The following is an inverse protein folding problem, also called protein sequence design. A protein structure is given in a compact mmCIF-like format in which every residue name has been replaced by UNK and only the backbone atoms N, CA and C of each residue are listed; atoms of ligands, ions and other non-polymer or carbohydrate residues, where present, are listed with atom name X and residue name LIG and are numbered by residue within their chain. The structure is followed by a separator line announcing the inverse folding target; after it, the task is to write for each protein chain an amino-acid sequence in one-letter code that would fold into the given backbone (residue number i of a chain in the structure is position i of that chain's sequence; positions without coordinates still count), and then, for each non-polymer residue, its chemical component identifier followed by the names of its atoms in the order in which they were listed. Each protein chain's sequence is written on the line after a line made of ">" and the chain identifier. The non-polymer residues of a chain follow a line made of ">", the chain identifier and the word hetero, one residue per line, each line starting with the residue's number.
data_IF_505963515127
#
_entry.id   IF_505963515127
#
_cell.length_a   1.000
_cell.length_b   1.000
_cell.length_c   1.000
_cell.angle_alpha   90.00
_cell.angle_beta   90.00
_cell.angle_gamma   90.00
#
_symmetry.space_group_name_H-M   'P 1'
#
loop_
_entity.id
_entity.type
_entity.pdbx_description
1 polymer ?
#
# COMPACT_ATOMS: atom_id res chain seq x y z
N UNK A 1 25.99 -34.62 -11.97
CA UNK A 1 24.31 -34.45 -12.73
C UNK A 1 23.74 -32.87 -12.07
N UNK A 2 24.45 -32.13 -12.75
CA UNK A 2 24.01 -30.46 -13.01
C UNK A 2 22.30 -30.37 -13.01
N UNK A 3 21.62 -29.98 -11.51
CA UNK A 3 20.46 -29.20 -12.23
C UNK A 3 20.28 -27.94 -12.79
N UNK A 4 20.13 -28.65 -14.01
CA UNK A 4 19.56 -27.44 -15.11
C UNK A 4 18.27 -27.17 -15.21
N UNK A 5 18.30 -25.71 -13.97
CA UNK A 5 17.39 -25.34 -13.79
C UNK A 5 16.57 -24.59 -15.43
N UNK A 6 15.28 -25.27 -15.78
CA UNK A 6 14.09 -24.80 -16.34
C UNK A 6 14.12 -23.36 -16.40
N UNK A 7 14.02 -22.18 -17.58
CA UNK A 7 14.04 -21.39 -17.74
C UNK A 7 12.50 -20.56 -17.41
N UNK A 8 11.68 -21.56 -17.34
CA UNK A 8 10.23 -21.66 -17.21
C UNK A 8 10.28 -21.51 -15.79
N UNK A 9 10.56 -22.63 -14.75
CA UNK A 9 10.83 -22.22 -13.60
C UNK A 9 11.35 -21.35 -12.77
N UNK A 10 12.12 -20.61 -13.01
CA UNK A 10 12.80 -19.16 -12.85
C UNK A 10 11.59 -18.14 -13.05
N UNK A 11 11.09 -18.36 -14.47
CA UNK A 11 9.86 -17.50 -14.45
C UNK A 11 9.46 -17.54 -13.78
N UNK A 12 8.43 -18.36 -13.36
CA UNK A 12 7.56 -18.68 -12.38
C UNK A 12 8.09 -17.87 -10.56
N UNK A 13 9.08 -18.15 -10.21
CA UNK A 13 9.43 -17.44 -9.15
C UNK A 13 9.70 -16.29 -9.06
N UNK A 14 10.38 -15.70 -10.42
CA UNK A 14 9.90 -14.51 -10.43
C UNK A 14 8.78 -13.30 -10.08
N UNK A 15 7.90 -14.10 -11.08
CA UNK A 15 6.62 -13.81 -10.54
C UNK A 15 5.61 -14.07 -9.72
N UNK A 16 5.90 -14.89 -8.78
CA UNK A 16 5.57 -14.96 -7.58
C UNK A 16 6.18 -14.22 -6.33
N UNK A 17 7.41 -13.55 -6.43
CA UNK A 17 8.24 -13.01 -5.75
C UNK A 17 7.96 -11.08 -5.83
N UNK A 18 7.75 -11.15 -7.04
CA UNK A 18 7.33 -9.42 -7.56
C UNK A 18 5.88 -9.54 -7.19
N UNK A 19 5.00 -10.09 -7.19
CA UNK A 19 4.04 -10.58 -7.10
C UNK A 19 3.75 -10.24 -5.38
N UNK A 20 4.33 -11.04 -4.53
CA UNK A 20 4.26 -10.46 -3.15
C UNK A 20 4.63 -9.68 -2.74
N UNK A 21 5.74 -9.04 -3.45
CA UNK A 21 6.25 -7.94 -2.77
C UNK A 21 5.25 -6.59 -3.24
N UNK A 22 4.20 -6.45 -3.74
CA UNK A 22 3.39 -5.90 -4.34
C UNK A 22 1.62 -6.39 -4.09
N UNK A 23 1.54 -7.35 -3.11
CA UNK A 23 0.57 -7.92 -2.60
C UNK A 23 -0.68 -8.47 -3.96
N UNK A 24 0.06 -8.64 -5.08
CA UNK A 24 -0.82 -9.22 -5.95
C UNK A 24 -0.54 -10.50 -6.39
N UNK A 25 -2.29 -10.96 -6.98
CA UNK A 25 -2.22 -12.11 -6.88
C UNK A 25 -1.54 -12.50 -8.34
N UNK A 26 -1.09 -13.33 -8.84
CA UNK A 26 0.04 -13.84 -9.93
C UNK A 26 -1.23 -13.72 -11.17
N UNK A 27 -2.12 -14.49 -10.74
CA UNK A 27 -3.24 -14.52 -11.97
C UNK A 27 -3.97 -12.93 -12.63
N UNK A 28 -3.94 -11.73 -11.85
CA UNK A 28 -4.09 -10.80 -11.94
C UNK A 28 -3.10 -9.84 -13.47
N UNK A 29 -2.14 -10.58 -13.50
CA UNK A 29 -1.16 -9.88 -14.55
C UNK A 29 -1.49 -9.69 -16.02
N UNK A 30 -2.31 -12.09 -15.99
CA UNK A 30 -2.62 -11.46 -17.23
C UNK A 30 -3.87 -11.18 -17.68
N UNK A 31 -4.56 -10.20 -17.14
CA UNK A 31 -5.61 -9.44 -17.36
C UNK A 31 -5.26 -7.88 -18.28
N UNK A 32 -6.20 -7.64 -18.87
CA UNK A 32 -6.03 -6.64 -19.13
C UNK A 32 -6.36 -5.23 -18.55
N UNK A 33 -6.53 -5.10 -17.39
CA UNK A 33 -6.20 -4.56 -16.54
C UNK A 33 -5.27 -2.91 -16.51
N UNK A 34 -5.77 -1.94 -16.52
CA UNK A 34 -4.86 -0.76 -16.67
C UNK A 34 -4.16 -0.23 -15.58
N UNK A 35 -4.53 -0.98 -13.99
CA UNK A 35 -4.42 -0.04 -12.68
C UNK A 35 -2.74 -0.07 -13.02
N UNK A 36 -2.55 0.90 -11.97
CA UNK A 36 -0.73 1.41 -12.41
C UNK A 36 0.12 0.44 -11.61
N UNK A 37 -0.41 0.06 -10.52
CA UNK A 37 0.40 -1.04 -9.67
C UNK A 37 0.04 -2.15 -10.19
N UNK A 38 -0.70 -3.01 -11.24
CA UNK A 38 -0.20 -3.99 -12.14
C UNK A 38 0.53 -3.95 -13.10
N UNK A 39 0.28 -2.88 -14.03
CA UNK A 39 0.99 -2.22 -15.03
C UNK A 39 2.52 -2.45 -14.30
N UNK A 40 2.79 -1.72 -13.60
CA UNK A 40 4.27 -1.62 -12.77
C UNK A 40 5.04 -2.92 -12.66
N UNK A 41 4.08 -3.87 -11.74
CA UNK A 41 4.36 -5.10 -11.72
C UNK A 41 4.89 -5.93 -12.90
N UNK A 42 3.89 -5.89 -13.75
CA UNK A 42 4.63 -6.62 -15.12
C UNK A 42 5.78 -6.15 -15.86
N UNK A 43 5.53 -4.52 -16.03
CA UNK A 43 6.71 -4.25 -16.13
C UNK A 43 7.84 -3.99 -15.32
N UNK A 44 8.29 -4.32 -14.61
CA UNK A 44 9.17 -5.04 -13.55
C UNK A 44 9.77 -6.50 -14.01
N UNK A 45 8.77 -7.15 -14.49
CA UNK A 45 8.92 -8.65 -14.20
C UNK A 45 9.48 -8.82 -15.89
N UNK A 46 8.69 -7.85 -16.97
CA UNK A 46 9.53 -7.97 -18.54
C UNK A 46 10.82 -7.47 -18.37
N UNK A 47 11.50 -6.25 -17.85
CA UNK A 47 12.93 -5.75 -17.25
C UNK A 47 13.52 -7.00 -16.77
N UNK A 48 13.38 -8.07 -16.07
CA UNK A 48 14.20 -9.15 -15.59
C UNK A 48 13.97 -10.03 -16.59
N UNK A 49 13.22 -10.55 -16.59
CA UNK A 49 13.01 -11.70 -18.20
C UNK A 49 13.79 -11.27 -19.09
N UNK A 50 14.00 -9.71 -19.78
CA UNK A 50 14.55 -9.70 -20.76
C UNK A 50 16.17 -9.20 -20.37
N UNK A 51 16.74 -8.55 -19.38
CA UNK A 51 17.89 -8.38 -19.23
C UNK A 51 18.71 -9.52 -18.17
N UNK A 52 18.06 -10.18 -17.45
CA UNK A 52 18.64 -11.14 -16.44
C UNK A 52 18.39 -12.40 -17.24
N UNK A 53 16.85 -12.91 -17.63
CA UNK A 53 17.10 -14.01 -17.86
C UNK A 53 17.01 -14.05 -19.77
N UNK A 54 17.88 -13.27 -19.97
CA UNK A 54 17.68 -13.00 -21.41
C UNK A 54 16.86 -13.47 -22.50
N UNK A 55 15.82 -13.26 -21.89
CA UNK A 55 14.23 -13.54 -22.82
C UNK A 55 14.34 -12.49 -23.90
N UNK A 56 13.71 -13.31 -25.26
CA UNK A 56 13.44 -12.03 -26.45
C UNK A 56 12.29 -11.66 -25.73
N UNK A 57 11.98 -10.29 -26.84
CA UNK A 57 10.50 -9.53 -26.20
C UNK A 57 9.35 -9.76 -26.55
N UNK A 58 9.28 -10.98 -27.68
CA UNK A 58 8.31 -11.86 -28.07
C UNK A 58 7.96 -12.69 -26.46
N UNK A 59 9.14 -13.74 -26.58
CA UNK A 59 8.74 -14.76 -25.37
C UNK A 59 8.49 -13.84 -23.81
N UNK A 60 9.02 -12.95 -23.88
CA UNK A 60 8.86 -12.22 -22.60
C UNK A 60 7.24 -11.93 -22.57
N UNK A 61 7.20 -11.27 -23.57
CA UNK A 61 5.17 -10.75 -23.89
C UNK A 61 4.28 -11.85 -23.74
N UNK A 62 5.01 -13.48 -24.15
CA UNK A 62 4.01 -14.30 -24.10
C UNK A 62 3.30 -14.54 -22.37
N UNK A 63 3.96 -14.81 -21.62
CA UNK A 63 4.13 -14.73 -20.34
C UNK A 63 2.71 -13.96 -19.99
N UNK A 64 2.40 -13.00 -20.27
CA UNK A 64 1.12 -12.51 -19.89
C UNK A 64 0.04 -12.06 -20.79
N UNK A 65 0.30 -12.33 -22.05
CA UNK A 65 -0.53 -12.25 -23.57
C UNK A 65 -0.29 -10.79 -24.02
N UNK A 66 0.89 -10.19 -23.88
CA UNK A 66 0.99 -8.82 -24.75
C UNK A 66 2.23 -8.80 -25.44
N UNK A 67 1.68 -7.95 -26.31
CA UNK A 67 2.80 -7.64 -27.86
C UNK A 67 4.55 -7.01 -27.36
N UNK A 68 5.20 -7.60 -28.35
CA UNK A 68 6.82 -7.16 -27.72
C UNK A 68 6.99 -5.56 -27.63
N UNK A 69 6.13 -4.64 -28.43
CA UNK A 69 6.06 -3.40 -28.25
C UNK A 69 5.70 -3.16 -26.72
N UNK A 70 4.78 -3.70 -26.33
CA UNK A 70 4.19 -3.12 -25.21
C UNK A 70 5.80 -3.39 -24.11
N UNK A 71 5.86 -4.62 -24.25
CA UNK A 71 7.38 -5.07 -23.59
C UNK A 71 8.70 -4.13 -23.53
N UNK A 72 8.57 -3.69 -24.90
CA UNK A 72 9.65 -2.82 -25.13
C UNK A 72 9.58 -1.52 -24.08
N UNK A 73 8.07 -1.25 -24.52
CA UNK A 73 7.68 0.19 -23.67
C UNK A 73 7.98 0.50 -22.54
N UNK A 74 7.56 -0.83 -21.19
CA UNK A 74 7.73 -1.69 -20.32
C UNK A 74 8.90 -1.34 -19.87
N UNK A 75 9.97 -1.54 -20.13
CA UNK A 75 11.35 -2.31 -20.09
C UNK A 75 11.59 -0.20 -20.42
N UNK A 76 11.29 0.44 -21.10
CA UNK A 76 12.06 1.68 -21.04
C UNK A 76 11.59 2.61 -19.79
N UNK A 77 9.97 2.28 -19.95
CA UNK A 77 9.79 2.88 -18.55
C UNK A 77 10.17 2.64 -17.01
N UNK A 78 10.58 1.44 -17.22
CA UNK A 78 11.15 0.81 -15.59
C UNK A 78 13.16 1.39 -16.04
N UNK A 79 13.73 1.26 -17.15
CA UNK A 79 15.01 1.64 -16.95
C UNK A 79 15.08 3.36 -16.73
N UNK A 80 13.75 4.05 -17.03
CA UNK A 80 14.31 5.49 -16.84
C UNK A 80 13.77 5.98 -15.34
N UNK A 81 12.79 4.94 -14.64
CA UNK A 81 12.15 5.20 -13.50
C UNK A 81 13.52 4.63 -12.40
N UNK A 82 14.37 3.30 -13.04
CA UNK A 82 15.92 3.22 -12.46
C UNK A 82 16.90 4.13 -11.96
N UNK A 83 17.12 5.04 -13.18
CA UNK A 83 18.09 6.38 -13.50
C UNK A 83 17.52 7.45 -12.37
N UNK A 84 15.94 7.10 -11.52
CA UNK A 84 15.68 8.45 -10.35
C UNK A 84 15.19 7.44 -9.41
N UNK A 85 15.40 6.29 -9.28
CA UNK A 85 14.48 5.14 -7.89
C UNK A 85 14.92 4.14 -7.64
N UNK A 86 16.75 4.46 -8.06
CA UNK A 86 17.74 2.85 -7.94
C UNK A 86 17.16 2.09 -6.58
N UNK A 87 16.85 2.71 -5.17
CA UNK A 87 17.00 1.77 -4.19
C UNK A 87 16.22 0.67 -4.33
N UNK A 88 15.36 1.08 -4.86
CA UNK A 88 13.57 0.08 -4.56
C UNK A 88 14.39 -1.05 -5.23
N UNK A 89 14.47 -1.22 -6.83
CA UNK A 89 14.46 -2.32 -7.95
C UNK A 89 16.17 -2.91 -7.48
N UNK A 90 16.85 -2.24 -6.91
CA UNK A 90 18.26 -2.85 -6.01
C UNK A 90 17.69 -3.94 -5.18
N UNK A 91 16.69 -3.29 -4.14
CA UNK A 91 16.36 -4.07 -3.27
C UNK A 91 15.41 -5.37 -3.81
N UNK A 92 14.56 -5.40 -4.93
CA UNK A 92 14.09 -6.30 -5.43
C UNK A 92 14.92 -7.74 -5.69
N UNK A 93 15.47 -6.99 -6.64
CA UNK A 93 16.87 -7.61 -7.15
C UNK A 93 17.85 -8.60 -6.01
N UNK A 94 18.37 -7.74 -5.21
CA UNK A 94 18.71 -8.69 -4.14
C UNK A 94 17.97 -9.35 -3.49
N UNK A 95 16.59 -9.31 -3.36
CA UNK A 95 15.52 -10.42 -2.75
C UNK A 95 15.25 -11.35 -3.66
N UNK A 96 15.70 -11.16 -5.32
CA UNK A 96 15.30 -12.04 -6.11
C UNK A 96 16.43 -13.06 -6.10
N UNK A 97 17.93 -12.36 -6.44
CA UNK A 97 19.04 -12.88 -7.02
C UNK A 97 19.67 -14.34 -6.16
N UNK A 98 20.14 -13.89 -4.95
CA UNK A 98 21.10 -14.87 -4.24
C UNK A 98 22.50 -15.41 -4.61
N UNK A 99 22.52 -14.97 -6.08
CA UNK A 99 23.59 -15.15 -6.78
C UNK A 99 24.29 -13.92 -7.75
N UNK A 100 25.88 -13.50 -7.69
CA UNK A 100 26.21 -12.56 -7.14
C UNK A 100 27.22 -12.45 -8.33
N UNK A 101 27.76 -13.10 -8.82
CA UNK A 101 28.84 -12.45 -9.93
C UNK A 101 28.87 -11.25 -10.83
N UNK A 102 27.80 -10.77 -11.94
CA UNK A 102 28.06 -10.45 -12.89
C UNK A 102 27.39 -9.17 -12.46
N UNK A 103 26.73 -8.86 -11.41
CA UNK A 103 26.03 -7.28 -11.17
C UNK A 103 27.37 -6.82 -10.07
N UNK A 104 27.91 -7.41 -9.30
CA UNK A 104 28.56 -6.52 -8.09
C UNK A 104 29.75 -5.44 -9.22
N UNK A 105 29.94 -6.27 -10.69
CA UNK A 105 31.02 -5.44 -10.78
C UNK A 105 30.01 -3.66 -11.59
N UNK A 106 28.77 -3.94 -12.29
CA UNK A 106 28.02 -3.01 -12.54
C UNK A 106 27.78 -2.19 -11.29
N UNK A 107 27.29 -2.68 -10.40
CA UNK A 107 27.09 -2.31 -9.09
C UNK A 107 28.24 -1.54 -8.19
N UNK A 108 29.42 -2.23 -8.42
CA UNK A 108 30.56 -1.48 -7.66
C UNK A 108 31.06 -0.22 -8.71
N UNK A 109 30.80 -0.13 -9.52
CA UNK A 109 31.13 1.02 -10.47
C UNK A 109 30.21 2.01 -10.16
N UNK A 110 28.47 1.56 -10.09
CA UNK A 110 27.65 2.97 -9.35
C UNK A 110 27.92 3.19 -8.18
N UNK A 111 28.09 2.22 -7.68
CA UNK A 111 28.57 2.72 -5.83
C UNK A 111 29.67 3.52 -6.12
N UNK A 112 30.90 3.47 -6.77
CA UNK A 112 32.03 3.97 -6.69
C UNK A 112 31.78 5.50 -7.12
N UNK A 113 31.14 5.88 -7.90
CA UNK A 113 30.41 6.98 -8.89
C UNK A 113 29.58 8.27 -7.82
N UNK A 114 29.01 7.11 -7.27
CA UNK A 114 27.62 7.75 -6.24
C UNK A 114 27.78 8.08 -4.36
N UNK A 115 28.95 7.57 -4.51
CA UNK A 115 29.44 6.91 -3.13
C UNK A 115 28.30 7.58 -2.09
N UNK A 116 28.30 8.74 -1.80
CA UNK A 116 27.99 9.80 -0.75
C UNK A 116 26.51 9.54 -0.94
N UNK A 117 25.56 10.14 -2.16
CA UNK A 117 24.34 9.84 -2.34
C UNK A 117 23.98 8.57 -2.08
N UNK A 118 24.43 6.87 -2.39
CA UNK A 118 24.64 5.78 -1.36
C UNK A 118 24.51 5.53 -0.21
N UNK A 119 25.85 6.33 0.18
CA UNK A 119 25.83 6.05 2.21
C UNK A 119 24.53 6.96 2.56
N UNK A 120 23.98 7.66 2.16
CA UNK A 120 23.20 8.84 2.93
C UNK A 120 21.70 7.86 2.64
N UNK A 121 21.65 7.31 1.58
CA UNK A 121 20.35 6.34 0.83
C UNK A 121 20.50 5.15 2.37
N UNK A 122 21.45 4.50 2.66
CA UNK A 122 22.04 2.88 3.24
C UNK A 122 22.07 3.56 4.84
N UNK A 123 22.02 4.77 5.66
CA UNK A 123 22.10 4.73 6.63
C UNK A 123 20.53 5.43 7.16
N UNK A 124 19.49 5.88 5.81
CA UNK A 124 18.34 5.84 5.92
C UNK A 124 17.63 4.71 6.02
N UNK A 125 17.76 3.99 5.24
CA UNK A 125 17.09 2.72 4.76
C UNK A 125 17.22 2.09 6.63
N UNK A 126 19.12 2.16 7.06
CA UNK A 126 18.70 0.74 8.41
C UNK A 126 17.87 1.52 8.91
N UNK A 127 18.28 2.81 9.61
CA UNK A 127 17.59 3.78 10.54
C UNK A 127 15.39 3.52 10.25
N UNK A 128 15.38 3.65 8.78
CA UNK A 128 14.00 2.86 8.95
C UNK A 128 13.38 1.45 9.11
N UNK A 129 14.53 0.61 9.08
CA UNK A 129 14.21 -0.62 9.47
C UNK A 129 14.00 -0.65 10.88
N UNK A 130 15.31 0.39 11.87
CA UNK A 130 15.50 0.29 13.21
C UNK A 130 13.88 1.00 13.96
N UNK A 131 13.47 2.39 13.13
CA UNK A 131 12.47 2.44 12.97
C UNK A 131 10.86 1.55 13.56
N UNK A 132 10.78 0.69 12.07
CA UNK A 132 10.17 -0.72 12.03
C UNK A 132 9.90 -1.69 13.24
N UNK A 133 11.02 -1.79 13.58
CA UNK A 133 11.56 -2.75 14.76
C UNK A 133 11.34 -2.01 15.94
N UNK A 134 11.19 -0.96 16.60
CA UNK A 134 10.78 -0.28 17.74
C UNK A 134 9.46 0.22 17.65
N UNK A 135 8.93 0.15 16.46
CA UNK A 135 7.44 0.51 16.26
C UNK A 135 6.68 -1.47 16.58
N UNK A 136 7.31 -2.14 15.79
CA UNK A 136 6.70 -3.90 15.76
C UNK A 136 6.90 -4.50 17.55
N UNK A 137 7.40 -3.31 18.64
CA UNK A 137 7.93 -3.92 19.77
C UNK A 137 6.78 -2.97 20.50
N UNK A 138 6.12 -2.34 20.50
CA UNK A 138 4.89 -1.57 20.46
C UNK A 138 5.03 -0.04 20.83
N UNK A 139 6.15 0.15 21.10
CA UNK A 139 6.48 1.62 21.16
C UNK A 139 5.41 2.96 20.57
N UNK A 140 5.08 3.58 20.98
CA UNK A 140 4.48 5.19 20.50
C UNK A 140 5.19 5.81 19.34
N UNK A 141 4.45 6.03 18.43
CA UNK A 141 4.72 6.93 17.55
C UNK A 141 5.59 8.05 17.74
N UNK A 142 4.95 8.99 18.99
CA UNK A 142 5.94 10.05 19.76
C UNK A 142 6.98 9.53 20.06
N UNK A 143 7.47 8.57 21.28
CA UNK A 143 8.46 7.46 21.58
C UNK A 143 9.84 7.64 20.36
N UNK A 144 9.18 7.25 18.92
CA UNK A 144 10.04 6.52 17.89
C UNK A 144 10.67 8.06 17.32
N UNK A 145 9.22 9.04 17.05
CA UNK A 145 9.89 10.58 16.84
C UNK A 145 10.64 11.50 17.43
N UNK A 146 10.52 10.85 19.02
CA UNK A 146 11.72 11.18 20.04
C UNK A 146 13.45 11.09 19.56
N UNK A 147 13.26 9.72 19.72
CA UNK A 147 14.38 8.46 19.44
C UNK A 147 15.50 9.27 18.56
N UNK A 148 14.41 9.06 16.68
CA UNK A 148 15.00 9.24 15.85
C UNK A 148 15.26 10.93 15.50
N UNK A 149 14.60 11.87 16.30
CA UNK A 149 14.81 13.11 15.71
C UNK A 149 13.90 13.25 14.79
N UNK A 150 12.83 12.85 14.46
CA UNK A 150 12.19 12.84 13.12
C UNK A 150 10.65 13.16 13.72
N UNK A 151 9.83 13.88 12.74
CA UNK A 151 8.49 13.90 13.17
C UNK A 151 7.85 12.81 13.20
N UNK A 152 6.49 13.04 13.97
CA UNK A 152 5.79 11.94 13.87
C UNK A 152 5.00 11.35 12.74
N UNK A 153 4.81 12.20 11.82
CA UNK A 153 4.44 12.17 10.25
C UNK A 153 5.55 11.70 9.48
N UNK A 154 6.61 11.69 9.93
CA UNK A 154 8.00 11.18 8.60
C UNK A 154 7.85 9.49 9.82
N UNK A 155 7.72 9.38 10.85
CA UNK A 155 7.70 8.06 11.48
C UNK A 155 6.60 7.21 10.58
N UNK A 156 4.98 8.12 10.70
CA UNK A 156 4.22 7.19 10.27
C UNK A 156 4.11 6.75 8.49
N UNK A 157 4.76 7.82 7.97
CA UNK A 157 5.02 7.37 6.19
C UNK A 157 6.26 6.50 6.12
N UNK A 158 6.95 6.48 7.13
CA UNK A 158 7.55 5.18 7.52
C UNK A 158 7.41 3.51 7.25
N UNK A 159 6.08 3.88 8.57
CA UNK A 159 5.46 2.41 8.99
C UNK A 159 4.61 1.99 7.77
N UNK A 160 3.85 2.91 6.97
CA UNK A 160 3.30 2.98 6.01
C UNK A 160 3.73 2.18 4.92
N UNK A 161 5.04 2.73 4.55
CA UNK A 161 5.85 2.43 3.01
C UNK A 161 6.74 0.93 3.57
N UNK A 162 6.88 0.96 4.53
CA UNK A 162 7.45 -0.43 4.71
C UNK A 162 6.56 -2.02 5.10
N UNK A 163 5.40 -1.59 5.80
CA UNK A 163 4.62 -2.57 5.44
C UNK A 163 3.21 -3.15 4.48
N UNK A 164 3.93 -2.83 3.44
CA UNK A 164 3.30 -2.93 2.50
C UNK A 164 2.12 -2.43 2.00
N UNK A 165 1.42 -1.59 1.05
CA UNK A 165 0.53 -1.36 0.12
C UNK A 165 -0.68 -1.11 0.69
N UNK A 166 -0.54 -0.11 1.80
CA UNK A 166 -2.14 0.50 2.31
C UNK A 166 -2.39 1.80 2.14
N UNK A 167 -1.12 2.75 1.57
CA UNK A 167 -1.43 4.42 1.48
C UNK A 167 -0.35 5.05 0.52
N UNK A 168 -0.08 4.08 -0.86
CA UNK A 168 0.44 4.93 -1.91
C UNK A 168 -1.03 5.56 -2.39
N UNK A 169 -2.17 4.83 -2.31
CA UNK A 169 -3.18 5.13 -3.33
C UNK A 169 -4.62 5.73 -2.07
N UNK A 170 -3.94 6.52 -1.01
CA UNK A 170 -4.97 6.57 0.56
C UNK A 170 -4.55 8.44 -0.18
N UNK A 171 -4.11 9.02 -0.96
CA UNK A 171 -3.41 10.58 -0.99
C UNK A 171 -4.74 11.26 -1.46
N UNK A 172 -5.50 11.31 -1.42
CA UNK A 172 -6.76 13.09 -1.30
C UNK A 172 -7.77 11.78 -1.11
N UNK A 173 -8.38 10.85 -1.67
CA UNK A 173 -9.87 10.05 -1.52
C UNK A 173 -10.20 9.50 -0.20
N UNK A 174 -9.12 8.92 0.57
CA UNK A 174 -9.45 8.11 1.50
C UNK A 174 -9.32 8.78 3.15
N UNK A 175 -8.46 10.11 2.84
CA UNK A 175 -8.60 10.85 4.60
C UNK A 175 -9.88 11.48 4.27
N UNK A 176 -10.37 11.66 3.13
CA UNK A 176 -11.87 12.63 3.41
C UNK A 176 -12.81 11.32 3.15
N UNK A 177 -12.71 10.60 2.68
CA UNK A 177 -13.78 9.42 3.39
C UNK A 177 -13.47 8.48 4.78
N UNK A 178 -12.36 8.46 5.52
CA UNK A 178 -11.87 8.36 6.71
C UNK A 178 -12.68 9.36 7.99
N UNK A 179 -12.05 10.33 7.42
CA UNK A 179 -13.03 11.35 8.50
C UNK A 179 -14.54 11.38 8.03
N UNK A 180 -15.62 11.25 6.90
CA UNK A 180 -16.25 11.25 6.88
C UNK A 180 -16.75 10.10 7.51
N UNK A 181 -16.14 8.55 7.43
CA UNK A 181 -16.76 7.31 8.16
C UNK A 181 -16.49 7.60 9.71
N UNK A 182 -15.43 8.65 10.28
CA UNK A 182 -15.48 8.64 12.39
C UNK A 182 -16.81 9.63 12.09
N UNK A 183 -16.97 10.81 11.39
CA UNK A 183 -18.32 11.80 11.75
C UNK A 183 -19.52 10.88 11.81
N UNK A 184 -19.70 10.01 10.94
CA UNK A 184 -21.12 9.13 10.26
C UNK A 184 -20.93 8.19 11.62
N UNK A 185 -19.78 7.60 12.36
CA UNK A 185 -19.79 6.50 13.25
C UNK A 185 -20.06 7.54 14.78
N UNK A 186 -20.00 8.81 14.42
CA UNK A 186 -19.43 9.35 16.28
C UNK A 186 -21.39 10.22 16.11
N UNK A 187 -22.12 10.36 14.89
CA UNK A 187 -23.35 11.13 15.38
C UNK A 187 -24.00 9.86 15.44
N UNK A 188 -23.73 7.84 15.05
CA UNK A 188 -24.75 7.58 15.27
C UNK A 188 -24.24 7.00 16.32
N UNK A 189 -23.48 7.02 17.30
CA UNK A 189 -23.38 6.79 18.92
C UNK A 189 -23.11 7.59 19.73
N UNK A 190 -23.83 8.87 19.39
CA UNK A 190 -24.66 10.02 20.54
C UNK A 190 -25.78 9.68 19.94
N UNK A 191 -26.31 9.67 18.68
CA UNK A 191 -28.09 8.85 18.44
C UNK A 191 -28.37 7.51 19.49
N UNK A 192 -27.72 6.98 19.16
CA UNK A 192 -27.84 5.46 20.16
C UNK A 192 -27.66 5.59 21.72
N UNK A 193 -27.34 6.81 22.32
CA UNK A 193 -27.33 7.29 23.42
C UNK A 193 -28.53 8.34 23.61
N UNK A 194 -29.46 8.06 22.80
CA UNK A 194 -30.69 9.06 22.83
C UNK A 194 -31.10 10.54 22.45
N UNK A 195 -29.67 11.05 21.82
CA UNK A 195 -29.59 12.59 21.72
C UNK A 195 -30.94 12.51 20.49
N UNK A 196 -31.40 13.94 20.27
CA UNK A 196 -31.81 13.96 19.25
C UNK A 196 -31.55 14.60 17.93
N UNK A 197 -31.92 14.22 16.65
CA UNK A 197 -31.16 14.68 15.91
C UNK A 197 -31.12 15.90 15.30
N UNK A 198 -31.82 16.84 16.01
CA UNK A 198 -31.86 18.47 16.21
C UNK A 198 -30.69 18.71 17.22
N UNK A 199 -30.21 18.10 17.92
CA UNK A 199 -28.88 18.29 19.04
C UNK A 199 -27.87 18.03 18.09
N UNK A 200 -28.05 16.91 17.32
CA UNK A 200 -26.54 16.13 16.63
C UNK A 200 -26.46 17.27 15.55
N UNK A 201 -27.57 17.55 14.73
CA UNK A 201 -26.89 18.78 13.91
C UNK A 201 -26.13 20.00 14.04
N UNK A 202 -26.88 20.60 15.70
CA UNK A 202 -26.51 21.72 15.91
C UNK A 202 -24.86 21.77 16.46
N UNK A 203 -24.24 20.69 17.22
CA UNK A 203 -23.39 20.00 17.77
C UNK A 203 -22.73 19.69 16.83
N UNK A 204 -22.54 18.89 15.82
CA UNK A 204 -21.64 18.86 14.40
C UNK A 204 -22.38 19.96 13.15
N UNK A 205 -22.24 21.03 13.56
CA UNK A 205 -22.36 22.12 12.48
C UNK A 205 -23.02 21.76 10.99
N UNK A 206 -24.24 20.80 11.62
CA UNK A 206 -24.89 20.13 10.07
C UNK A 206 -26.26 20.22 10.00
N UNK A 207 -26.65 19.95 8.55
CA UNK A 207 -27.84 20.08 8.55
C UNK A 207 -28.88 18.78 9.15
N UNK A 208 -29.90 19.24 9.42
CA UNK A 208 -30.52 18.36 10.26
C UNK A 208 -30.78 16.86 8.98
N UNK A 209 -31.47 17.48 8.19
CA UNK A 209 -31.58 16.27 6.73
C UNK A 209 -30.20 15.48 7.00
N UNK A 210 -28.83 15.69 7.11
CA UNK A 210 -27.79 14.43 6.93
C UNK A 210 -27.45 14.17 7.79
N UNK A 211 -27.66 14.58 9.36
CA UNK A 211 -28.00 13.30 10.44
C UNK A 211 -29.14 12.79 10.10
N UNK A 212 -30.29 13.25 9.85
CA UNK A 212 -31.44 11.75 9.17
C UNK A 212 -30.85 10.94 7.96
N UNK A 213 -30.23 11.22 7.43
CA UNK A 213 -29.43 10.00 6.14
C UNK A 213 -28.78 9.66 6.74
N UNK A 214 -27.91 9.46 7.70
CA UNK A 214 -26.64 8.73 8.33
C UNK A 214 -27.69 7.80 9.19
N UNK A 215 -28.13 8.56 10.03
CA UNK A 215 -29.14 7.49 11.12
C UNK A 215 -29.97 6.68 10.34
N UNK A 216 -30.67 6.91 9.38
CA UNK A 216 -31.77 6.02 8.33
C UNK A 216 -31.08 4.83 7.64
N UNK A 217 -29.01 5.05 7.43
CA UNK A 217 -28.62 4.08 7.00
C UNK A 217 -28.03 3.11 8.00
N UNK A 218 -28.34 3.01 9.03
CA UNK A 218 -27.84 1.64 10.56
C UNK A 218 -29.04 0.52 10.03
N UNK A 219 -29.01 -0.50 9.93
CA UNK A 219 -29.93 -1.46 9.78
C UNK A 219 -31.29 -1.69 11.04
N UNK A 220 -30.80 -1.30 12.09
CA UNK A 220 -31.45 -1.60 13.22
C UNK A 220 -32.05 0.01 13.26
N UNK A 221 -32.53 1.34 12.67
CA UNK A 221 -32.50 2.18 13.00
C UNK A 221 -34.70 2.26 13.18
N UNK A 222 -34.96 1.24 12.72
CA UNK A 222 -36.44 0.81 12.68
C UNK A 222 -36.79 0.78 14.37
N UNK A 223 -35.82 -0.51 14.79
CA UNK A 223 -35.89 -0.99 16.24
C UNK A 223 -35.90 0.13 17.39
N UNK A 224 -34.74 0.82 16.99
CA UNK A 224 -34.48 2.12 18.31
C UNK A 224 -35.43 3.25 18.14
N UNK A 225 -35.98 3.40 17.24
CA UNK A 225 -37.68 4.78 17.20
C UNK A 225 -38.31 3.99 18.07
N UNK A 226 -38.38 2.68 17.99
CA UNK A 226 -39.97 1.77 18.47
C UNK A 226 -39.26 1.40 19.99
N UNK A 227 -37.77 1.33 20.41
CA UNK A 227 -37.62 1.17 21.77
C UNK A 227 -36.99 2.46 22.63
N UNK A 228 -37.15 3.64 21.92
CA UNK A 228 -37.48 4.86 22.53
C UNK A 228 -39.03 5.62 22.69
N UNK A 229 -39.49 5.05 21.89
CA UNK A 229 -41.63 5.53 22.10
C UNK A 229 -41.30 4.52 23.19
N UNK A 230 -41.08 3.09 23.32
CA UNK A 230 -41.63 1.93 24.28
C UNK A 230 -41.17 2.48 25.69
N UNK A 231 -39.30 3.00 25.89
CA UNK A 231 -38.67 3.61 27.05
C UNK A 231 -39.77 5.33 27.70
N UNK A 232 -40.42 5.65 26.50
CA UNK A 232 -41.31 7.01 26.65
C UNK A 232 -42.70 6.35 27.15
N UNK A 233 -43.01 5.35 26.60
CA UNK A 233 -44.00 5.11 27.25
C UNK A 233 -44.30 4.16 28.80
N UNK A 234 -42.91 3.16 29.01
CA UNK A 234 -42.49 3.05 30.65
C UNK A 234 -42.46 3.99 31.31
N UNK A 235 -41.96 5.03 31.20
CA UNK A 235 -41.73 5.96 31.97
C UNK A 235 -43.03 6.67 31.98
N UNK A 236 -43.64 7.14 31.51
CA UNK A 236 -45.26 7.11 31.76
C UNK A 236 -45.99 6.39 32.44
N UNK A 237 -46.23 4.90 32.88
CA UNK A 237 -47.22 4.09 33.63
C UNK A 237 -46.90 3.99 35.29
N UNK A 238 -45.22 4.60 35.29
CA UNK A 238 -44.49 4.81 36.62
C UNK A 238 -44.45 6.09 37.54
N UNK A 239 -45.01 7.28 36.62
CA UNK A 239 -45.60 8.37 37.45
C UNK A 239 -47.63 8.00 38.00
#
# INVERSE_FOLDING_TARGET
>A
MELINSPEKETEKLIKLVCNYFRLNPKILSSKTRKQEVVYCRALIFYFLVNDLKFTSIKAGQVFNRNHATVLHSINIVKSKLKKEKEYIIYLRDKIQGNTEILTKEIEVYKKENIVKYKINHERIERNKQIIKSYMAGKSIKEIAMKYRLTPEAIRLVIIREQGAKLFLVRKKTIKQLKKQEFEKSIIALFSKGNSAQELATKFNTSITTVRQIVSKVPDAKTLKDKNKLLKKLKKQTQ
#
